data_IF_972621550831
#
_entry.id   IF_972621550831
#
_cell.length_a   1.000
_cell.length_b   1.000
_cell.length_c   1.000
_cell.angle_alpha   90.00
_cell.angle_beta   90.00
_cell.angle_gamma   90.00
#
_symmetry.space_group_name_H-M   'P 1'
#
loop_
_entity.id
_entity.type
_entity.pdbx_description
1 polymer ?
#
# COMPACT_ATOMS: atom_id res chain seq x y z
N UNK A 1 -12.11 9.07 -0.22
CA UNK A 1 -12.88 7.96 0.03
C UNK A 1 -12.37 6.93 -0.76
N UNK A 2 -12.18 5.86 -0.80
CA UNK A 2 -12.17 4.24 -1.32
C UNK A 2 -12.91 4.37 -3.18
N UNK A 3 -14.00 4.95 -2.96
CA UNK A 3 -14.70 4.92 -4.17
C UNK A 3 -14.48 5.76 -5.08
N UNK A 4 -13.94 6.85 -4.34
CA UNK A 4 -12.93 7.75 -5.57
C UNK A 4 -11.71 7.26 -5.55
N UNK A 5 -10.78 7.05 -4.59
CA UNK A 5 -9.34 7.02 -4.18
C UNK A 5 -9.19 5.62 -4.37
N UNK A 6 -9.25 4.33 -5.53
CA UNK A 6 -9.47 3.54 -5.96
C UNK A 6 -7.95 2.83 -4.76
N UNK A 7 -6.69 3.40 -5.65
CA UNK A 7 -5.35 2.74 -4.42
C UNK A 7 -5.57 2.14 -3.55
N UNK A 8 -6.09 3.87 -2.62
CA UNK A 8 -6.13 3.93 -1.08
C UNK A 8 -7.61 2.99 -0.81
N UNK A 9 -8.17 2.21 -1.39
CA UNK A 9 -9.11 1.07 -1.15
C UNK A 9 -8.51 0.16 -1.49
N UNK A 10 -7.72 -0.06 -2.39
CA UNK A 10 -6.64 -1.34 -1.85
C UNK A 10 -5.99 -1.52 -0.61
N UNK A 11 -5.17 -0.01 -0.52
CA UNK A 11 -4.30 0.07 0.60
C UNK A 11 -5.00 -0.50 2.32
N UNK A 12 -6.48 0.09 2.58
CA UNK A 12 -7.34 -0.15 3.15
C UNK A 12 -7.52 -1.96 3.19
N UNK A 13 -7.75 -2.17 2.45
CA UNK A 13 -7.63 -3.76 2.56
C UNK A 13 -6.66 -4.34 2.40
N UNK A 14 -5.57 -4.69 2.12
CA UNK A 14 -4.21 -5.17 2.42
C UNK A 14 -3.83 -4.82 3.87
N UNK A 15 -3.98 -3.59 4.36
CA UNK A 15 -3.34 -3.38 5.27
C UNK A 15 -3.06 -4.88 6.63
N UNK A 16 -1.45 -4.87 6.97
CA UNK A 16 -1.01 -5.43 8.05
C UNK A 16 -2.06 -5.19 9.77
N UNK A 17 -2.70 -4.32 9.52
CA UNK A 17 -3.21 -3.71 10.97
C UNK A 17 -4.70 -3.45 10.80
N UNK A 18 -5.50 -3.75 9.36
CA UNK A 18 -7.07 -3.29 9.43
C UNK A 18 -6.66 -2.11 9.04
N UNK A 19 -7.82 -1.37 8.11
CA UNK A 19 -8.14 -0.20 7.41
C UNK A 19 -7.44 0.79 8.26
N UNK A 20 -5.90 1.34 7.54
CA UNK A 20 -5.28 2.13 7.86
C UNK A 20 -4.62 3.16 6.78
N UNK A 21 -4.95 4.67 6.31
CA UNK A 21 -4.38 5.25 5.66
C UNK A 21 -2.68 5.44 6.05
N UNK A 22 -2.21 5.03 7.25
CA UNK A 22 -0.78 5.75 7.21
C UNK A 22 -0.08 4.06 7.35
N UNK A 23 -0.45 3.13 6.81
CA UNK A 23 0.61 1.99 5.74
C UNK A 23 1.02 2.03 4.54
N UNK A 24 0.05 3.15 3.73
CA UNK A 24 0.91 3.39 2.48
C UNK A 24 0.55 4.88 1.66
N UNK A 25 -0.37 5.31 2.74
CA UNK A 25 -0.59 7.27 2.21
C UNK A 25 -0.77 7.23 0.96
N UNK A 26 -1.54 6.06 0.19
CA UNK A 26 -2.08 6.12 -1.27
C UNK A 26 -2.78 7.39 -1.73
N UNK A 27 -3.41 8.19 -1.09
CA UNK A 27 -4.22 9.16 -1.42
C UNK A 27 -3.18 10.13 -2.00
N UNK A 28 -1.68 10.59 -1.91
CA UNK A 28 -1.16 11.20 -1.74
C UNK A 28 -1.15 10.77 -3.18
N UNK A 29 -0.77 10.06 -3.69
CA UNK A 29 -0.27 9.77 -5.44
C UNK A 29 -1.85 10.11 -5.97
N UNK A 30 -2.91 9.68 -5.96
CA UNK A 30 -4.19 9.84 -6.63
C UNK A 30 -4.66 11.34 -6.75
N UNK A 31 -4.29 11.92 -5.42
CA UNK A 31 -4.76 13.36 -5.25
C UNK A 31 -3.91 14.83 -5.90
N UNK A 32 -2.47 14.11 -5.93
CA UNK A 32 -1.35 14.87 -6.82
C UNK A 32 -1.40 14.67 -7.66
N UNK A 33 -2.34 14.02 -8.49
CA UNK A 33 -2.08 13.67 -9.91
C UNK A 33 -0.84 12.96 -10.65
N UNK A 34 -0.27 11.58 -9.72
CA UNK A 34 0.80 11.22 -10.22
C UNK A 34 0.31 10.06 -10.27
N UNK A 35 -0.64 9.21 -10.08
CA UNK A 35 -1.58 8.43 -10.90
C UNK A 35 -3.01 8.85 -10.59
N UNK A 36 -3.82 8.47 -11.68
CA UNK A 36 -5.58 8.75 -12.04
C UNK A 36 -6.13 8.20 -11.11
N UNK A 37 -6.72 8.59 -10.01
CA UNK A 37 -7.45 7.91 -9.47
C UNK A 37 -8.82 6.45 -9.94
N UNK A 38 -9.16 6.41 -11.27
CA UNK A 38 -9.65 5.80 -11.90
C UNK A 38 -8.87 4.54 -12.28
N UNK A 39 -7.54 4.97 -12.49
CA UNK A 39 -6.85 3.86 -13.23
C UNK A 39 -6.72 2.50 -12.45
N UNK A 40 -6.88 1.63 -13.21
CA UNK A 40 -6.26 0.13 -12.37
C UNK A 40 -5.14 -0.50 -12.96
N UNK A 41 -4.81 -0.59 -13.89
CA UNK A 41 -3.46 -0.79 -14.60
C UNK A 41 -2.42 -0.01 -14.05
N UNK A 42 -1.15 -1.14 -13.50
CA UNK A 42 -0.08 -0.15 -12.54
C UNK A 42 -0.24 0.22 -11.13
N UNK A 43 -1.78 0.17 -10.60
CA UNK A 43 -2.62 0.63 -9.38
C UNK A 43 -1.39 -0.09 -8.21
N UNK A 44 -1.38 -1.52 -8.43
CA UNK A 44 -1.27 -2.29 -7.52
C UNK A 44 0.53 -2.11 -7.12
N UNK A 45 1.21 -2.13 -8.18
CA UNK A 45 2.29 -1.86 -8.15
C UNK A 45 2.76 -0.52 -7.53
N UNK A 46 2.18 0.85 -7.95
CA UNK A 46 2.71 2.09 -7.04
C UNK A 46 1.92 1.42 -5.42
N UNK A 47 0.95 1.27 -5.37
CA UNK A 47 0.53 1.21 -3.96
C UNK A 47 1.80 0.44 -3.02
N UNK A 48 2.00 -0.66 -3.76
CA UNK A 48 3.28 -1.91 -2.96
C UNK A 48 4.64 -0.74 -3.06
N UNK A 49 5.26 -0.03 -4.02
CA UNK A 49 5.89 0.67 -3.66
C UNK A 49 6.06 2.01 -2.80
N UNK A 50 4.55 2.67 -2.57
CA UNK A 50 4.38 3.87 -1.32
C UNK A 50 4.37 2.74 -0.09
N UNK A 51 3.56 1.57 0.31
CA UNK A 51 3.62 0.39 1.52
C UNK A 51 5.25 0.12 1.54
N UNK A 52 6.18 0.27 0.96
CA UNK A 52 7.58 -0.55 1.08
C UNK A 52 8.47 0.53 1.28
N UNK A 53 8.17 1.78 1.06
CA UNK A 53 9.12 2.96 1.43
C UNK A 53 8.21 2.83 3.03
N UNK A 54 7.23 3.32 3.28
CA UNK A 54 6.30 3.65 4.42
C UNK A 54 6.61 2.08 5.91
N UNK A 55 7.21 1.25 5.05
CA UNK A 55 7.90 0.59 5.88
C UNK A 55 9.25 0.51 6.66
N UNK A 56 10.06 1.17 5.83
CA UNK A 56 10.93 1.86 5.93
C UNK A 56 10.95 2.69 7.05
N UNK A 57 10.26 3.59 6.61
CA UNK A 57 9.99 4.58 7.69
C UNK A 57 9.51 4.62 8.75
N UNK A 58 8.93 2.98 9.40
CA UNK A 58 8.22 2.89 10.64
C UNK A 58 9.30 1.99 11.06
N UNK A 59 9.96 1.68 10.44
CA UNK A 59 11.47 0.89 11.27
C UNK A 59 12.48 1.54 11.26
N UNK A 60 12.94 2.95 10.63
CA UNK A 60 13.77 4.19 10.79
C UNK A 60 12.67 4.97 12.03
N UNK A 61 11.72 4.96 11.97
CA UNK A 61 10.79 6.08 12.91
C UNK A 61 11.26 7.29 12.51
N UNK A 62 11.16 7.58 11.10
CA UNK A 62 11.25 8.88 10.19
C UNK A 62 9.41 9.28 10.05
N UNK A 63 9.54 10.76 9.89
CA UNK A 63 8.14 11.12 10.09
C UNK A 63 7.56 11.01 8.40
N UNK A 64 6.86 10.07 8.23
CA UNK A 64 5.66 9.94 7.21
C UNK A 64 5.43 11.37 6.61
N UNK A 65 5.15 12.61 6.69
CA UNK A 65 4.79 13.63 6.37
C UNK A 65 6.13 14.33 5.35
N UNK A 66 7.50 14.07 5.86
CA UNK A 66 7.91 14.60 4.85
C UNK A 66 8.59 13.34 3.87
N UNK A 67 7.50 12.42 3.73
CA UNK A 67 7.79 11.46 2.57
C UNK A 67 8.02 11.67 1.27
N UNK A 68 8.33 12.88 0.76
CA UNK A 68 8.61 13.62 -0.57
C UNK A 68 10.09 13.54 -0.29
N UNK A 69 10.76 13.83 0.61
CA UNK A 69 11.89 14.17 0.99
C UNK A 69 12.53 12.75 1.45
N UNK A 70 12.16 11.77 1.48
CA UNK A 70 13.22 10.51 1.34
C UNK A 70 12.54 9.66 0.40
N UNK A 71 13.18 9.90 -1.26
CA UNK A 71 12.97 9.04 -1.99
C UNK A 71 14.58 7.73 -1.91
N UNK A 72 13.77 6.81 -2.48
CA UNK A 72 14.32 5.49 -2.47
C UNK A 72 16.61 5.49 -2.27
N UNK A 73 16.82 6.65 -2.97
CA UNK A 73 18.30 7.29 -2.84
C UNK A 73 18.79 7.93 -1.68
N UNK A 74 17.35 8.55 -0.81
CA UNK A 74 17.91 9.31 0.20
C UNK A 74 17.34 8.34 1.69
N UNK A 75 16.30 7.27 1.15
CA UNK A 75 16.56 6.37 2.06
C UNK A 75 18.06 5.48 2.34
N UNK A 76 18.43 5.09 1.01
CA UNK A 76 19.36 4.37 1.08
C UNK A 76 21.04 5.15 1.79
N UNK A 77 20.87 6.56 1.39
CA UNK A 77 22.06 7.51 2.01
C UNK A 77 21.71 7.22 4.33
N UNK A 78 20.95 7.14 4.18
CA UNK A 78 20.21 7.54 5.11
C UNK A 78 20.38 5.92 5.98
N UNK A 79 20.04 4.62 5.73
CA UNK A 79 20.22 3.33 6.27
C UNK A 79 22.15 3.73 6.13
N UNK A 80 22.90 3.65 5.13
CA UNK A 80 24.54 3.26 5.22
C UNK A 80 24.89 4.44 5.94
N UNK A 81 24.12 5.90 6.42
CA UNK A 81 24.70 6.30 7.66
C UNK A 81 24.47 6.23 8.98
N UNK A 82 23.53 5.47 9.21
CA UNK A 82 23.31 5.21 10.41
C UNK A 82 23.51 3.79 10.79
N UNK A 83 23.59 2.72 9.72
CA UNK A 83 23.65 1.44 10.05
C UNK A 83 25.48 0.72 9.62
N UNK A 84 25.65 1.29 8.54
CA UNK A 84 26.97 0.73 7.89
C UNK A 84 26.07 -0.14 6.63
N UNK A 85 25.27 -0.21 6.07
CA UNK A 85 24.34 -1.40 5.40
C UNK A 85 24.45 -0.55 3.89
N UNK A 86 25.16 -0.95 3.28
CA UNK A 86 25.31 -0.09 1.64
C UNK A 86 23.85 -1.19 0.59
N UNK A 87 23.10 -0.78 0.72
CA UNK A 87 21.91 -1.23 0.10
C UNK A 87 20.86 -0.49 -1.62
N UNK A 88 21.16 -1.36 -2.33
CA UNK A 88 20.21 -0.60 -3.37
C UNK A 88 18.67 -0.48 -3.24
N UNK A 89 18.11 0.06 -4.09
CA UNK A 89 16.63 0.14 -4.00
C UNK A 89 16.32 -1.24 -3.92
N UNK A 90 16.32 -2.41 -4.44
CA UNK A 90 15.87 -3.62 -4.99
C UNK A 90 16.37 -3.97 -3.49
N UNK A 91 17.50 -4.31 -2.68
CA UNK A 91 17.84 -4.95 -1.40
C UNK A 91 16.65 -3.98 -0.02
N UNK A 92 16.30 -2.35 -0.78
CA UNK A 92 15.82 -2.12 0.12
C UNK A 92 14.21 -2.64 0.18
N UNK A 93 14.13 -2.83 -1.02
CA UNK A 93 12.27 -3.09 -1.41
C UNK A 93 12.37 -4.64 -0.98
N UNK A 94 13.42 -5.39 -0.63
CA UNK A 94 13.77 -6.59 -0.27
C UNK A 94 13.44 -6.82 1.07
N UNK A 95 13.90 -6.26 1.90
CA UNK A 95 14.21 -5.47 3.51
C UNK A 95 12.48 -5.52 4.11
N UNK A 96 11.84 -4.25 2.83
CA UNK A 96 10.45 -3.58 3.39
C UNK A 96 9.04 -5.11 2.94
N UNK A 97 9.37 -5.79 1.68
CA UNK A 97 8.98 -6.74 1.79
C UNK A 97 8.94 -8.07 2.88
N UNK A 98 10.38 -8.27 3.19
CA UNK A 98 10.14 -9.16 4.54
C UNK A 98 9.47 -9.02 5.65
N UNK A 99 9.60 -7.92 6.04
CA UNK A 99 9.41 -7.30 7.11
C UNK A 99 7.63 -7.49 6.87
N UNK A 100 6.82 -6.54 5.92
CA UNK A 100 5.12 -6.54 5.80
C UNK A 100 4.98 -8.47 5.39
N UNK A 101 5.97 -9.18 5.28
CA UNK A 101 5.44 -10.37 4.99
C UNK A 101 5.19 -11.20 6.36
N UNK A 102 6.85 -10.62 7.19
CA UNK A 102 6.30 -11.23 8.55
C UNK A 102 5.08 -10.99 9.43
N UNK A 103 4.70 -9.40 9.31
CA UNK A 103 3.52 -9.44 9.67
C UNK A 103 2.16 -9.84 9.28
N UNK A 104 2.04 -10.45 8.45
CA UNK A 104 1.10 -10.98 7.00
C UNK A 104 1.21 -12.32 7.90
N UNK A 105 2.33 -13.59 7.93
CA UNK A 105 2.60 -14.40 8.33
C UNK A 105 2.16 -14.94 9.74
N UNK A 106 2.32 -13.43 10.55
CA UNK A 106 1.60 -13.02 12.02
C UNK A 106 -0.26 -13.21 11.93
N UNK A 107 -0.33 -12.43 10.73
CA UNK A 107 -1.79 -12.80 10.83
C UNK A 107 -2.64 -13.67 10.19
N UNK A 108 -2.16 -14.35 9.45
CA UNK A 108 -2.63 -15.54 8.79
C UNK A 108 -2.70 -16.76 10.23
N UNK A 109 -1.21 -16.64 11.15
CA UNK A 109 -1.14 -17.69 11.42
C UNK A 109 -2.10 -17.29 12.96
N UNK A 110 -2.82 -16.38 13.38
CA UNK A 110 -4.02 -15.57 14.32
C UNK A 110 -5.33 -15.71 13.58
N UNK A 111 -5.62 -16.36 12.50
CA UNK A 111 -6.86 -16.78 11.20
C UNK A 111 -7.16 -15.91 10.75
N UNK A 112 -6.29 -14.92 10.17
CA UNK A 112 -6.22 -14.00 9.16
C UNK A 112 -6.68 -15.09 7.69
N UNK A 113 -7.34 -14.56 6.61
CA UNK A 113 -7.96 -15.50 5.67
C UNK A 113 -7.83 -14.08 4.28
N UNK A 114 -7.72 -14.44 3.47
CA UNK A 114 -8.24 -13.71 2.06
C UNK A 114 -9.09 -13.04 1.90
N UNK A 115 -10.41 -13.80 3.01
CA UNK A 115 -11.84 -12.96 2.46
C UNK A 115 -11.93 -11.79 3.75
N UNK A 116 -10.80 -11.72 4.52
CA UNK A 116 -10.30 -10.25 5.53
C UNK A 116 -10.01 -9.32 4.20
N UNK A 117 -9.38 -9.56 3.74
CA UNK A 117 -8.73 -8.16 2.31
C UNK A 117 -9.48 -7.59 1.30
N UNK A 118 -10.77 -7.20 2.44
CA UNK A 118 -11.84 -6.42 1.30
C UNK A 118 -12.29 -5.31 1.88
N UNK A 119 -13.09 -4.77 1.43
CA UNK A 119 -14.26 -3.75 1.95
C UNK A 119 -15.70 -3.49 2.64
N UNK A 120 -16.09 -2.54 3.41
CA UNK A 120 -17.66 -2.29 3.89
C UNK A 120 -18.46 -2.71 2.23
N UNK A 121 -19.32 -3.52 2.41
CA UNK A 121 -20.31 -3.14 1.20
C UNK A 121 -20.36 -1.79 0.41
N UNK A 122 -21.20 -1.49 1.78
CA UNK A 122 -20.93 -0.10 1.10
C UNK A 122 -20.39 0.86 -0.40
N UNK A 123 -18.64 0.19 0.02
CA UNK A 123 -17.75 0.84 -0.91
C UNK A 123 -18.37 0.37 -2.12
N UNK A 124 -18.92 -0.69 -2.36
CA UNK A 124 -19.51 -1.54 -3.49
C UNK A 124 -20.35 -1.15 -3.97
N UNK A 125 -21.87 -0.56 -3.37
CA UNK A 125 -22.42 -0.88 -3.43
C UNK A 125 -23.51 0.06 -3.48
N UNK A 126 -23.35 1.19 -2.40
CA UNK A 126 -23.61 2.84 -2.69
C UNK A 126 -22.73 3.94 -3.59
N UNK A 127 -23.79 4.62 -4.16
CA UNK A 127 -22.77 5.51 -4.91
C UNK A 127 -22.72 6.87 -4.18
N UNK A 128 -21.39 7.12 -3.82
CA UNK A 128 -21.09 8.74 -3.23
C UNK A 128 -22.29 9.67 -3.80
N UNK A 129 -22.92 10.38 -2.74
CA UNK A 129 -23.84 11.28 -2.91
C UNK A 129 -23.46 12.34 -3.93
N UNK A 130 -21.92 13.18 -3.53
CA UNK A 130 -21.52 14.07 -4.62
C UNK A 130 -21.02 14.03 -5.97
N UNK A 131 -20.54 12.60 -5.86
CA UNK A 131 -19.72 11.99 -7.14
C UNK A 131 -20.88 10.86 -8.18
N UNK A 132 -21.44 10.33 -7.59
CA UNK A 132 -22.13 9.05 -8.28
C UNK A 132 -21.20 7.85 -8.23
N UNK A 133 -19.78 8.17 -7.64
CA UNK A 133 -18.81 6.86 -8.25
C UNK A 133 -19.42 5.96 -6.92
N UNK A 134 -19.16 4.66 -7.36
CA UNK A 134 -19.26 3.78 -6.96
C UNK A 134 -17.39 2.73 -7.16
N UNK A 135 -16.98 1.96 -5.84
CA UNK A 135 -15.62 1.53 -6.29
C UNK A 135 -16.60 -0.06 -6.95
N UNK A 136 -16.15 -0.43 -8.30
CA UNK A 136 -16.56 -1.85 -9.21
C UNK A 136 -16.09 -2.95 -7.93
N UNK A 137 -17.09 -3.99 -7.81
CA UNK A 137 -16.28 -5.24 -6.95
C UNK A 137 -15.53 -5.59 -8.32
N UNK A 138 -15.64 -6.10 -9.53
CA UNK A 138 -14.46 -6.21 -10.74
C UNK A 138 -13.47 -5.54 -10.41
N UNK A 139 -13.60 -4.05 -10.43
CA UNK A 139 -11.47 -3.22 -10.65
C UNK A 139 -11.28 -3.82 -9.27
N UNK A 140 -11.86 -3.90 -7.74
CA UNK A 140 -11.40 -4.20 -6.67
C UNK A 140 -10.50 -5.37 -6.76
N UNK A 141 -11.51 -6.28 -6.94
CA UNK A 141 -11.24 -7.79 -7.45
C UNK A 141 -9.68 -7.85 -8.31
N UNK A 142 -9.85 -6.97 -9.29
CA UNK A 142 -8.23 -6.78 -10.49
C UNK A 142 -7.56 -6.55 -9.70
N UNK A 143 -7.43 -5.41 -8.53
CA UNK A 143 -6.41 -4.86 -8.13
C UNK A 143 -5.80 -5.60 -7.03
N UNK A 144 -6.89 -6.32 -6.10
CA UNK A 144 -6.29 -7.43 -5.41
C UNK A 144 -5.36 -8.54 -5.76
N UNK A 145 -6.13 -8.79 -7.09
CA UNK A 145 -5.51 -10.09 -7.45
C UNK A 145 -3.80 -9.53 -8.17
N UNK A 146 -3.74 -8.36 -8.83
CA UNK A 146 -2.46 -7.79 -9.02
C UNK A 146 -1.65 -7.77 -8.07
N UNK A 147 -2.14 -7.12 -7.08
CA UNK A 147 -1.49 -7.21 -5.58
C UNK A 147 -0.60 -8.29 -5.00
N UNK A 148 -1.77 -9.26 -4.88
CA UNK A 148 -1.33 -10.52 -4.45
C UNK A 148 -0.29 -11.24 -5.77
N UNK A 149 -0.33 -11.20 -6.77
CA UNK A 149 0.94 -11.61 -7.55
C UNK A 149 2.24 -10.83 -7.47
N UNK A 150 1.73 -9.84 -7.22
CA UNK A 150 3.29 -8.57 -6.90
C UNK A 150 3.64 -9.12 -5.68
N UNK A 151 3.05 -9.33 -4.53
CA UNK A 151 3.56 -10.03 -3.42
C UNK A 151 4.24 -11.65 -3.49
N UNK A 152 3.71 -12.38 -4.07
CA UNK A 152 3.80 -13.63 -4.31
C UNK A 152 3.20 -14.27 -3.41
N UNK A 153 1.85 -13.99 -2.77
CA UNK A 153 1.15 -14.74 -2.49
C UNK A 153 -0.23 -14.80 -2.86
N UNK A 154 -0.95 -16.19 -2.93
CA UNK A 154 -1.99 -16.99 -3.11
C UNK A 154 -3.42 -16.29 -1.92
#
# INVERSE_FOLDING_TARGET
DPRVLKGMGLAYATSDRGACHLRATFYKAELSGMMDPDQIEGKAEMVIDFEDRHTLFDSLIVCRFFRDLYPWDILSRIIRGTTGMDLDRKQLQRLAWNITNKAREFNLREGMSKADDTLPKRFFEEKLEDSGKVLLKSEFARMLSDYYSLKGWS
#
